data_IF_103645953712
#
_entry.id   IF_103645953712
#
_cell.length_a   1.000
_cell.length_b   1.000
_cell.length_c   1.000
_cell.angle_alpha   90.00
_cell.angle_beta   90.00
_cell.angle_gamma   90.00
#
_symmetry.space_group_name_H-M   'P 1'
#
loop_
_entity.id
_entity.type
_entity.pdbx_description
1 polymer ?
#
# COMPACT_ATOMS: atom_id res chain seq x y z
N UNK A 1 -5.49 -8.99 40.54
CA UNK A 1 -4.30 -8.33 39.52
C UNK A 1 -4.19 -9.07 38.60
N UNK A 2 -3.38 -10.14 38.80
CA UNK A 2 -3.12 -11.20 37.68
C UNK A 2 -4.03 -11.74 37.12
N UNK A 3 -5.43 -12.30 38.18
CA UNK A 3 -6.85 -13.05 36.74
C UNK A 3 -6.92 -11.50 35.95
N UNK A 4 -7.21 -10.52 36.29
CA UNK A 4 -7.51 -9.46 35.86
C UNK A 4 -7.02 -9.14 34.65
N UNK A 5 -5.38 -9.34 34.24
CA UNK A 5 -4.61 -9.55 33.42
C UNK A 5 -4.58 -10.46 32.33
N UNK A 6 -4.79 -12.03 33.08
CA UNK A 6 -5.06 -12.92 32.39
C UNK A 6 -6.15 -13.06 31.03
N UNK A 7 -7.35 -12.45 32.15
CA UNK A 7 -8.75 -12.41 31.17
C UNK A 7 -8.45 -11.29 30.00
N UNK A 8 -8.04 -9.86 30.05
CA UNK A 8 -8.14 -9.29 29.20
C UNK A 8 -7.12 -9.57 27.96
N UNK A 9 -5.78 -10.81 28.71
CA UNK A 9 -5.25 -11.41 27.37
C UNK A 9 -6.22 -12.36 26.99
N UNK A 10 -6.89 -13.09 27.00
CA UNK A 10 -7.74 -13.94 27.07
C UNK A 10 -8.65 -13.25 25.77
N UNK A 11 -9.23 -12.59 25.91
CA UNK A 11 -10.52 -11.59 25.30
C UNK A 11 -9.20 -10.99 24.23
N UNK A 12 -7.67 -10.26 23.74
CA UNK A 12 -7.51 -10.17 22.82
C UNK A 12 -6.74 -11.77 21.90
N UNK A 13 -6.65 -12.54 23.13
CA UNK A 13 -6.02 -13.71 22.04
C UNK A 13 -7.43 -14.54 21.50
N UNK A 14 -8.61 -14.42 21.57
CA UNK A 14 -10.06 -14.39 20.78
C UNK A 14 -9.97 -13.70 19.92
N UNK A 15 -9.67 -12.34 20.42
CA UNK A 15 -10.04 -11.65 18.75
C UNK A 15 -9.11 -11.23 17.93
N UNK A 16 -7.87 -11.76 18.41
CA UNK A 16 -6.85 -11.83 17.37
C UNK A 16 -6.74 -12.98 16.51
N UNK A 17 -7.07 -14.27 17.01
CA UNK A 17 -7.57 -15.41 16.54
C UNK A 17 -8.92 -15.30 15.09
N UNK A 18 -9.82 -14.37 15.70
CA UNK A 18 -10.92 -14.10 14.66
C UNK A 18 -10.59 -12.96 13.79
N UNK A 19 -9.31 -12.08 13.83
CA UNK A 19 -8.93 -10.91 12.69
C UNK A 19 -8.30 -11.90 11.88
N UNK A 20 -7.36 -13.38 12.25
CA UNK A 20 -6.69 -13.90 11.73
C UNK A 20 -7.17 -14.87 10.85
N UNK A 21 -8.56 -15.42 11.18
CA UNK A 21 -9.15 -15.92 10.56
C UNK A 21 -10.00 -15.16 9.11
N UNK A 22 -10.41 -13.98 9.66
CA UNK A 22 -11.28 -13.21 8.73
C UNK A 22 -9.71 -13.04 7.11
N UNK A 23 -8.81 -12.75 7.93
CA UNK A 23 -7.47 -11.94 6.47
C UNK A 23 -7.25 -13.60 6.16
N UNK A 24 -7.09 -14.54 6.39
CA UNK A 24 -6.84 -16.21 5.79
C UNK A 24 -8.10 -16.51 4.64
N UNK A 25 -9.39 -16.01 5.12
CA UNK A 25 -10.45 -16.25 4.40
C UNK A 25 -10.71 -15.68 2.97
N UNK A 26 -9.75 -14.08 2.83
CA UNK A 26 -10.15 -13.77 1.44
C UNK A 26 -8.95 -13.39 0.54
N UNK A 27 -8.09 -15.10 0.69
CA UNK A 27 -7.20 -15.24 0.38
C UNK A 27 -7.27 -15.99 -1.33
N UNK A 28 -8.70 -16.20 -1.84
CA UNK A 28 -8.23 -16.91 -2.79
C UNK A 28 -7.57 -16.71 -4.17
N UNK A 29 -7.41 -15.29 -4.35
CA UNK A 29 -6.14 -14.80 -4.92
C UNK A 29 -5.28 -13.59 -4.41
N UNK A 30 -4.05 -13.92 -4.19
CA UNK A 30 -3.50 -12.59 -3.89
C UNK A 30 -3.77 -11.42 -4.28
N UNK A 31 -3.76 -10.31 -3.19
CA UNK A 31 -3.97 -9.13 -3.59
C UNK A 31 -4.24 -7.94 -5.07
N UNK A 32 -2.22 -8.54 -5.20
CA UNK A 32 -2.08 -7.96 -6.48
C UNK A 32 -2.16 -8.41 -7.57
N UNK A 33 -2.90 -9.82 -7.85
CA UNK A 33 -3.62 -10.01 -8.96
C UNK A 33 -5.19 -9.63 -9.19
N UNK A 34 -5.94 -9.29 -8.03
CA UNK A 34 -6.68 -8.45 -7.95
C UNK A 34 -7.22 -7.18 -8.52
N UNK A 35 -5.56 -6.43 -8.66
CA UNK A 35 -5.57 -5.31 -9.17
C UNK A 35 -4.56 -4.86 -10.41
N UNK A 36 -3.81 -6.25 -10.59
CA UNK A 36 -3.01 -6.10 -11.94
C UNK A 36 -3.73 -5.46 -12.95
N UNK A 37 -3.71 -4.30 -13.94
CA UNK A 37 -4.22 -4.26 -15.14
C UNK A 37 -5.84 -3.83 -15.11
N UNK A 38 -6.19 -2.75 -13.42
CA UNK A 38 -7.11 -1.92 -13.40
C UNK A 38 -7.03 -0.79 -14.25
N UNK A 39 -5.92 -0.80 -14.90
CA UNK A 39 -5.55 0.69 -15.75
C UNK A 39 -5.04 0.30 -17.33
N UNK A 40 -5.09 -1.18 -17.50
CA UNK A 40 -4.59 -1.36 -18.76
C UNK A 40 -5.53 -0.42 -19.57
N UNK A 41 -4.62 0.05 -20.74
CA UNK A 41 -5.16 0.82 -22.07
C UNK A 41 -6.33 2.11 -21.22
N UNK A 42 -5.99 2.11 -19.97
CA UNK A 42 -6.03 3.32 -19.80
C UNK A 42 -5.61 4.95 -20.43
N UNK A 43 -5.99 5.62 -21.40
CA UNK A 43 -5.72 6.76 -21.60
C UNK A 43 -5.13 7.91 -20.31
N UNK A 44 -6.12 7.91 -19.73
CA UNK A 44 -6.02 8.94 -18.70
C UNK A 44 -4.69 8.51 -17.62
N UNK A 45 -4.69 7.50 -17.08
CA UNK A 45 -3.25 6.61 -16.54
C UNK A 45 -2.23 7.08 -16.96
N UNK A 46 -1.99 7.14 -18.63
CA UNK A 46 -0.71 7.17 -18.84
C UNK A 46 -0.07 8.67 -19.28
N UNK A 47 -1.43 9.53 -19.26
CA UNK A 47 -1.16 10.74 -18.68
C UNK A 47 -0.67 11.77 -17.44
N UNK A 48 -1.74 10.64 -16.49
CA UNK A 48 -1.36 11.02 -15.27
C UNK A 48 0.38 10.84 -14.54
N UNK A 49 0.69 9.80 -15.45
CA UNK A 49 1.98 8.80 -15.34
C UNK A 49 3.38 9.94 -16.41
N UNK A 50 3.19 10.63 -16.72
CA UNK A 50 3.71 11.49 -17.60
C UNK A 50 3.67 12.75 -16.74
N UNK A 51 2.56 13.78 -16.82
CA UNK A 51 3.15 14.44 -15.79
C UNK A 51 3.32 14.23 -14.62
N UNK A 52 3.26 13.06 -13.46
CA UNK A 52 4.02 12.55 -12.40
C UNK A 52 5.44 12.69 -12.54
N UNK A 53 5.86 12.27 -13.59
CA UNK A 53 7.38 11.85 -14.26
C UNK A 53 8.15 13.59 -13.90
N UNK A 54 7.38 14.39 -15.03
CA UNK A 54 8.23 15.62 -15.50
C UNK A 54 7.97 16.61 -14.09
N UNK A 55 6.85 16.07 -12.81
CA UNK A 55 7.39 16.98 -11.90
C UNK A 55 8.42 16.60 -10.96
N UNK A 56 8.16 14.77 -10.97
CA UNK A 56 9.53 13.99 -10.36
C UNK A 56 10.77 14.96 -10.74
N UNK A 57 10.85 14.65 -11.98
CA UNK A 57 12.21 15.30 -12.75
C UNK A 57 12.65 16.76 -12.63
N UNK A 58 11.57 17.45 -12.52
CA UNK A 58 11.59 19.05 -12.23
C UNK A 58 12.41 19.29 -10.85
N UNK A 59 11.95 18.17 -9.69
CA UNK A 59 12.70 18.52 -8.53
C UNK A 59 13.87 17.73 -8.24
N UNK A 60 14.38 17.08 -9.42
CA UNK A 60 15.90 16.80 -9.29
C UNK A 60 17.07 17.99 -9.16
N UNK A 61 18.23 18.26 -8.55
CA UNK A 61 19.28 19.03 -8.34
C UNK A 61 20.08 18.94 -9.44
N UNK A 62 19.63 18.41 -10.40
CA UNK A 62 21.08 18.53 -11.32
C UNK A 62 20.95 19.27 -12.67
N UNK A 63 19.42 19.71 -12.53
CA UNK A 63 18.97 20.47 -13.96
C UNK A 63 19.31 21.98 -13.68
N UNK A 64 19.89 22.04 -12.58
CA UNK A 64 20.23 23.95 -12.07
C UNK A 64 21.75 23.59 -12.00
N UNK A 65 22.51 23.26 -12.17
CA UNK A 65 24.02 22.91 -11.53
C UNK A 65 24.73 23.10 -13.50
N UNK A 66 24.37 22.20 -14.24
CA UNK A 66 24.45 22.21 -15.34
C UNK A 66 24.37 23.46 -16.38
N UNK A 67 23.19 24.60 -15.95
CA UNK A 67 23.28 26.04 -16.43
C UNK A 67 24.48 27.57 -16.21
N UNK A 68 24.91 26.75 -15.43
CA UNK A 68 26.05 28.12 -14.66
C UNK A 68 27.71 28.16 -15.30
N UNK A 69 27.90 26.82 -16.30
CA UNK A 69 29.01 26.87 -16.52
C UNK A 69 28.75 27.50 -17.95
#
# INVERSE_FOLDING_TARGET
>A
MSEQLEERVADLEAEVARLKNKVENDSSRPWWEKIAGTFADNPAYDEAMRLGREYRDSLRPDALELANE
#
